data_IF_426598812109
#
_entry.id   IF_426598812109
#
_cell.length_a   1.000
_cell.length_b   1.000
_cell.length_c   1.000
_cell.angle_alpha   90.00
_cell.angle_beta   90.00
_cell.angle_gamma   90.00
#
_symmetry.space_group_name_H-M   'P 1'
#
loop_
_entity.id
_entity.type
_entity.pdbx_description
1 polymer ?
#
# COMPACT_ATOMS: atom_id res chain seq x y z
N UNK A 1 -17.39 -39.85 -27.81
CA UNK A 1 -17.21 -38.47 -28.76
C UNK A 1 -16.28 -37.76 -28.60
N UNK A 2 -15.02 -37.51 -28.41
CA UNK A 2 -14.41 -36.97 -27.85
C UNK A 2 -13.53 -35.39 -27.67
N UNK A 3 -13.48 -34.83 -26.71
CA UNK A 3 -13.38 -33.46 -26.31
C UNK A 3 -12.32 -32.98 -27.05
N UNK A 4 -11.29 -33.67 -27.46
CA UNK A 4 -10.25 -33.18 -27.97
C UNK A 4 -10.38 -32.30 -29.35
N UNK A 5 -11.82 -32.78 -30.08
CA UNK A 5 -11.87 -32.37 -31.24
C UNK A 5 -12.55 -30.72 -31.28
N UNK A 6 -12.55 -30.16 -30.35
CA UNK A 6 -13.23 -28.76 -29.86
C UNK A 6 -11.82 -27.98 -29.83
N UNK A 7 -10.69 -28.63 -28.99
CA UNK A 7 -9.56 -27.57 -28.79
C UNK A 7 -8.40 -28.06 -30.47
N UNK A 8 -8.96 -28.63 -31.10
CA UNK A 8 -8.43 -28.91 -32.48
C UNK A 8 -8.73 -27.56 -33.32
N UNK A 9 -10.12 -26.89 -33.21
CA UNK A 9 -10.37 -25.64 -33.92
C UNK A 9 -10.21 -24.53 -33.87
N UNK A 10 -9.53 -24.48 -33.28
CA UNK A 10 -8.82 -23.37 -32.28
C UNK A 10 -7.68 -22.95 -32.65
N UNK A 11 -6.77 -23.77 -32.93
CA UNK A 11 -5.18 -23.53 -33.75
C UNK A 11 -5.28 -24.00 -35.24
N UNK A 12 -5.25 -23.13 -35.56
CA UNK A 12 -5.06 -22.79 -37.35
C UNK A 12 -3.88 -23.87 -37.92
N UNK A 13 -3.01 -24.79 -37.19
CA UNK A 13 -1.40 -25.66 -37.44
C UNK A 13 -2.16 -27.20 -37.62
N UNK A 14 -1.38 -26.91 -38.84
CA UNK A 14 -1.83 -29.21 -39.07
C UNK A 14 -1.39 -29.60 -37.66
N UNK A 15 -2.14 -30.73 -37.13
CA UNK A 15 -1.67 -31.23 -35.65
C UNK A 15 -1.59 -32.77 -36.26
N UNK A 16 -0.43 -33.24 -35.51
CA UNK A 16 0.52 -34.89 -35.79
C UNK A 16 -0.01 -35.45 -34.50
N UNK A 17 -0.71 -36.64 -34.36
CA UNK A 17 -0.98 -37.42 -33.04
C UNK A 17 0.09 -38.40 -33.57
N UNK A 18 1.35 -38.38 -32.45
CA UNK A 18 2.21 -39.23 -32.55
C UNK A 18 1.65 -40.17 -31.78
N UNK A 19 2.10 -41.76 -31.88
CA UNK A 19 2.09 -43.04 -30.62
C UNK A 19 3.07 -42.59 -30.29
N UNK A 20 3.50 -42.26 -28.54
CA UNK A 20 4.82 -41.89 -28.17
C UNK A 20 5.40 -43.64 -27.80
N UNK A 21 4.68 -44.65 -27.28
CA UNK A 21 5.00 -45.82 -27.23
C UNK A 21 3.78 -46.90 -27.53
N UNK A 22 4.12 -47.85 -28.03
CA UNK A 22 3.48 -49.19 -28.07
C UNK A 22 3.60 -50.00 -26.92
N UNK A 23 2.68 -50.95 -26.50
CA UNK A 23 2.82 -52.11 -25.66
C UNK A 23 2.66 -51.88 -24.13
N UNK A 24 2.58 -50.68 -24.00
CA UNK A 24 2.58 -50.29 -22.49
C UNK A 24 1.15 -50.64 -21.41
N UNK A 25 1.73 -51.94 -20.32
CA UNK A 25 0.68 -52.05 -19.37
C UNK A 25 -0.42 -50.72 -19.06
N UNK A 26 -1.33 -51.54 -18.90
CA UNK A 26 -2.70 -50.46 -18.19
C UNK A 26 -2.18 -49.85 -17.14
N UNK A 27 -1.45 -50.42 -16.22
CA UNK A 27 -1.51 -50.28 -14.77
C UNK A 27 -0.07 -49.05 -15.27
N UNK A 28 0.97 -48.98 -15.79
CA UNK A 28 2.34 -48.23 -16.17
C UNK A 28 1.94 -47.31 -17.11
N UNK A 29 0.80 -46.83 -17.79
CA UNK A 29 0.58 -45.55 -18.60
C UNK A 29 0.49 -44.72 -17.88
N UNK A 30 0.21 -44.31 -16.78
CA UNK A 30 0.49 -42.71 -16.09
C UNK A 30 1.99 -42.44 -15.96
N UNK A 31 3.37 -43.60 -15.93
CA UNK A 31 4.30 -43.31 -15.46
C UNK A 31 4.77 -42.77 -16.77
N UNK A 32 4.69 -43.97 -17.56
CA UNK A 32 4.84 -43.92 -19.22
C UNK A 32 4.69 -42.42 -19.56
N UNK A 33 3.49 -42.18 -19.75
CA UNK A 33 3.36 -40.34 -19.89
C UNK A 33 4.09 -39.67 -19.55
N UNK A 34 4.27 -39.76 -18.20
CA UNK A 34 5.59 -38.94 -17.63
C UNK A 34 6.55 -38.35 -17.73
N UNK A 35 7.46 -39.75 -17.94
CA UNK A 35 8.71 -40.06 -18.78
C UNK A 35 8.82 -39.54 -19.84
N UNK A 36 7.33 -40.00 -20.93
CA UNK A 36 7.73 -39.17 -22.46
C UNK A 36 7.38 -37.54 -22.34
N UNK A 37 6.39 -37.40 -21.46
CA UNK A 37 6.39 -35.58 -21.57
C UNK A 37 7.31 -34.93 -20.83
N UNK A 38 8.25 -35.56 -19.71
CA UNK A 38 9.94 -35.08 -19.30
C UNK A 38 10.80 -34.83 -20.45
N UNK A 39 10.86 -35.95 -21.33
CA UNK A 39 11.56 -36.39 -22.23
C UNK A 39 11.43 -35.19 -23.50
N UNK A 40 10.21 -35.21 -23.96
CA UNK A 40 9.44 -33.79 -25.25
C UNK A 40 9.68 -32.63 -24.23
N UNK A 41 9.18 -32.50 -22.85
CA UNK A 41 10.03 -30.50 -22.27
C UNK A 41 11.26 -30.60 -22.59
N UNK A 42 12.01 -31.94 -21.93
CA UNK A 42 13.47 -30.92 -22.17
C UNK A 42 14.09 -31.27 -23.62
N UNK A 43 12.79 -31.54 -24.95
CA UNK A 43 13.67 -31.08 -26.04
C UNK A 43 13.08 -29.68 -26.54
N UNK A 44 12.75 -28.64 -26.02
CA UNK A 44 12.03 -27.49 -25.67
C UNK A 44 10.60 -27.62 -26.66
N UNK A 45 10.08 -29.00 -26.54
CA UNK A 45 8.70 -29.31 -27.38
C UNK A 45 7.82 -28.37 -26.35
N UNK A 46 6.54 -27.91 -26.86
CA UNK A 46 5.51 -27.95 -26.45
C UNK A 46 4.28 -28.49 -26.81
N UNK A 47 3.70 -28.95 -25.63
CA UNK A 47 3.02 -30.44 -25.76
C UNK A 47 1.50 -29.65 -25.46
N UNK A 48 0.76 -30.28 -26.61
CA UNK A 48 -1.00 -29.51 -26.47
C UNK A 48 -1.49 -30.28 -25.29
N UNK A 49 -0.89 -31.51 -24.29
CA UNK A 49 -1.50 -31.68 -22.99
C UNK A 49 -1.07 -30.85 -21.94
N UNK A 50 -0.53 -30.34 -21.71
CA UNK A 50 0.16 -29.06 -20.88
C UNK A 50 -0.92 -28.10 -20.80
N UNK A 51 -1.64 -27.63 -21.69
CA UNK A 51 -2.74 -27.21 -22.13
C UNK A 51 -4.11 -27.28 -20.77
N UNK A 52 -4.33 -26.32 -19.40
CA UNK A 52 -5.52 -26.86 -18.80
C UNK A 52 -6.58 -27.58 -19.87
N UNK A 53 -7.20 -28.35 -19.37
CA UNK A 53 -8.67 -28.65 -20.34
C UNK A 53 -9.61 -27.35 -19.49
N UNK A 54 -10.72 -27.78 -20.65
CA UNK A 54 -11.75 -26.35 -20.45
C UNK A 54 -12.46 -26.40 -19.28
N UNK A 55 -12.40 -27.58 -18.77
CA UNK A 55 -13.51 -28.24 -17.35
C UNK A 55 -12.10 -27.42 -16.35
N UNK A 56 -10.81 -28.15 -16.35
CA UNK A 56 -10.10 -27.49 -15.69
C UNK A 56 -10.03 -25.92 -15.22
N UNK A 57 -9.85 -25.05 -16.45
CA UNK A 57 -10.34 -23.64 -16.54
C UNK A 57 -10.98 -23.16 -15.82
N UNK A 58 -12.36 -23.98 -16.48
CA UNK A 58 -13.42 -23.60 -15.45
C UNK A 58 -13.61 -23.71 -13.89
N UNK A 59 -13.01 -24.72 -13.62
CA UNK A 59 -13.09 -25.10 -12.08
C UNK A 59 -11.61 -23.92 -11.31
N UNK A 60 -10.75 -23.52 -11.51
CA UNK A 60 -9.61 -22.91 -11.44
C UNK A 60 -10.63 -21.59 -11.72
N UNK A 61 -11.29 -21.17 -12.66
CA UNK A 61 -12.42 -20.03 -12.54
C UNK A 61 -13.27 -19.83 -11.54
N UNK A 62 -14.17 -21.01 -11.21
CA UNK A 62 -15.04 -21.07 -9.90
C UNK A 62 -14.51 -21.11 -9.12
N UNK A 63 -12.94 -21.35 -8.45
CA UNK A 63 -12.34 -21.73 -7.77
C UNK A 63 -12.00 -20.14 -6.88
N UNK A 64 -11.11 -19.47 -7.90
CA UNK A 64 -10.78 -18.03 -8.19
C UNK A 64 -11.89 -17.16 -7.47
N UNK A 65 -12.91 -17.07 -8.37
CA UNK A 65 -14.08 -16.22 -7.73
C UNK A 65 -14.55 -16.76 -6.49
N UNK A 66 -14.71 -17.59 -6.00
CA UNK A 66 -14.80 -18.06 -4.77
C UNK A 66 -13.57 -17.65 -3.68
N UNK A 67 -12.48 -17.28 -4.12
CA UNK A 67 -11.65 -17.57 -3.52
C UNK A 67 -11.36 -15.78 -3.11
N UNK A 68 -11.61 -14.80 -4.13
CA UNK A 68 -12.22 -13.35 -4.23
C UNK A 68 -13.19 -12.97 -3.94
N UNK A 69 -14.55 -13.77 -3.52
CA UNK A 69 -16.01 -13.59 -2.67
C UNK A 69 -15.38 -13.66 -1.09
N UNK A 70 -14.52 -14.62 -0.90
CA UNK A 70 -14.11 -14.44 0.22
C UNK A 70 -13.56 -13.89 0.74
N UNK A 71 -12.52 -13.14 0.12
CA UNK A 71 -11.42 -11.66 0.08
C UNK A 71 -12.44 -10.92 0.51
N UNK A 72 -13.16 -10.42 -0.57
CA UNK A 72 -13.54 -9.10 -0.69
C UNK A 72 -15.13 -9.43 1.34
N UNK A 73 -15.31 -10.17 1.57
CA UNK A 73 -16.18 -10.29 2.74
C UNK A 73 -15.29 -10.34 3.68
N UNK A 74 -13.87 -11.28 3.12
CA UNK A 74 -12.62 -10.21 4.85
C UNK A 74 -12.66 -9.33 4.89
N UNK A 75 -12.33 -8.42 3.91
CA UNK A 75 -12.00 -6.86 3.87
C UNK A 75 -13.17 -5.98 4.61
N UNK A 76 -14.38 -6.24 4.29
CA UNK A 76 -16.20 -5.76 4.65
C UNK A 76 -15.97 -5.98 6.21
N UNK A 77 -15.65 -6.67 6.49
CA UNK A 77 -15.40 -7.23 8.24
C UNK A 77 -14.63 -6.54 8.47
N UNK A 78 -13.54 -6.23 8.34
CA UNK A 78 -12.21 -5.77 8.89
C UNK A 78 -12.31 -4.24 8.80
N UNK A 79 -12.78 -3.62 7.58
CA UNK A 79 -13.48 -2.29 7.60
C UNK A 79 -14.23 -1.56 8.36
N UNK A 80 -15.76 -2.82 8.92
CA UNK A 80 -16.51 -2.39 9.75
C UNK A 80 -15.70 -2.68 11.38
N UNK A 81 -15.09 -3.48 11.42
CA UNK A 81 -14.86 -3.81 12.94
C UNK A 81 -13.85 -2.58 13.11
N UNK A 82 -12.58 -2.18 12.98
CA UNK A 82 -12.14 -1.44 12.99
C UNK A 82 -12.35 0.11 12.32
N UNK A 83 -13.60 0.43 12.06
CA UNK A 83 -14.32 1.52 11.86
C UNK A 83 -15.28 1.69 13.14
N UNK A 84 -15.82 0.22 13.80
CA UNK A 84 -16.64 0.52 14.91
C UNK A 84 -15.75 0.93 16.51
N UNK A 85 -14.16 -0.01 16.46
CA UNK A 85 -13.08 0.76 17.18
C UNK A 85 -12.85 1.59 17.16
N UNK A 86 -12.03 2.21 16.06
CA UNK A 86 -11.21 3.76 15.81
C UNK A 86 -12.17 4.73 15.72
N UNK A 87 -13.51 4.41 15.03
CA UNK A 87 -13.85 5.39 14.80
C UNK A 87 -13.83 6.25 13.12
N UNK A 88 -12.89 6.11 12.25
CA UNK A 88 -12.60 6.08 10.98
C UNK A 88 -11.34 6.62 11.20
N UNK A 89 -11.14 7.63 9.73
CA UNK A 89 -9.89 8.04 9.17
C UNK A 89 -9.47 9.32 10.79
N UNK A 90 -8.43 9.26 10.75
CA UNK A 90 -8.01 10.37 11.12
C UNK A 90 -8.71 11.72 10.97
N UNK A 91 -9.03 12.72 12.17
CA UNK A 91 -9.61 13.78 12.13
C UNK A 91 -9.21 14.44 10.72
N UNK A 92 -9.77 15.39 9.83
CA UNK A 92 -9.12 16.62 8.96
C UNK A 92 -8.59 17.96 9.60
N UNK A 93 -7.60 18.26 9.47
CA UNK A 93 -6.85 19.17 9.77
C UNK A 93 -7.84 20.83 9.98
N UNK A 94 -8.08 21.16 10.47
CA UNK A 94 -8.82 22.38 10.96
C UNK A 94 -8.07 24.06 10.05
N UNK A 95 -8.80 24.16 9.23
CA UNK A 95 -8.39 25.66 8.20
C UNK A 95 -7.46 25.33 7.28
N UNK A 96 -7.64 24.35 7.23
CA UNK A 96 -5.84 23.92 5.93
C UNK A 96 -6.47 24.53 4.34
N UNK A 97 -6.17 25.40 4.01
CA UNK A 97 -6.11 25.59 2.94
C UNK A 97 -4.62 26.34 2.65
N UNK A 98 -4.10 26.22 1.17
CA UNK A 98 -3.15 26.70 0.67
C UNK A 98 -3.58 28.07 -0.45
N UNK A 99 -2.80 29.20 0.08
CA UNK A 99 -3.10 29.88 -0.53
C UNK A 99 -1.42 30.58 -1.84
N UNK A 100 -2.46 30.20 -2.84
CA UNK A 100 -1.63 29.61 -3.95
C UNK A 100 -0.84 31.29 -4.45
N UNK A 101 0.24 31.38 -5.23
CA UNK A 101 0.80 32.53 -5.42
C UNK A 101 -0.29 33.24 -6.64
N UNK A 102 -0.35 34.77 -6.39
CA UNK A 102 -0.77 35.73 -7.97
C UNK A 102 0.05 34.99 -9.22
N UNK A 103 1.17 34.63 -9.48
CA UNK A 103 1.86 34.18 -10.49
C UNK A 103 1.08 32.66 -10.84
N UNK A 104 0.78 31.68 -10.01
CA UNK A 104 0.18 30.89 -10.50
C UNK A 104 -1.70 30.80 -10.84
N UNK A 105 -1.86 32.19 -9.99
CA UNK A 105 -3.45 32.02 -10.76
C UNK A 105 -3.20 32.65 -12.09
N UNK A 106 -2.24 33.80 -12.12
CA UNK A 106 -2.27 34.36 -13.38
C UNK A 106 -2.30 33.09 -14.46
N UNK A 107 -1.34 32.15 -14.00
CA UNK A 107 -0.87 31.12 -15.28
C UNK A 107 -2.63 30.34 -15.34
N UNK A 108 -2.78 29.93 -13.87
CA UNK A 108 -4.69 28.95 -14.12
C UNK A 108 -5.57 29.98 -15.05
N UNK A 109 -5.40 31.11 -14.85
CA UNK A 109 -6.69 32.37 -15.30
C UNK A 109 -6.12 32.12 -17.15
N UNK A 110 -4.94 32.48 -17.00
CA UNK A 110 -4.70 32.42 -18.31
C UNK A 110 -4.73 30.90 -19.67
N UNK A 111 -5.25 30.05 -19.14
CA UNK A 111 -5.63 28.95 -20.08
C UNK A 111 -6.09 29.00 -21.01
N UNK A 112 -6.25 28.50 -21.86
CA UNK A 112 -7.10 28.49 -23.08
C UNK A 112 -8.69 27.87 -23.43
N UNK A 113 -9.82 28.44 -23.11
CA UNK A 113 -11.12 27.88 -22.73
C UNK A 113 -11.48 26.52 -22.98
N UNK A 114 -11.58 25.46 -22.44
CA UNK A 114 -11.88 24.33 -22.57
C UNK A 114 -13.33 24.56 -23.84
N UNK A 115 -13.13 25.50 -24.71
CA UNK A 115 -14.15 25.15 -26.09
C UNK A 115 -14.85 23.58 -26.26
N UNK A 116 -15.76 23.63 -25.29
CA UNK A 116 -16.98 22.32 -25.49
C UNK A 116 -17.22 21.31 -25.09
N UNK A 117 -18.07 21.56 -23.94
CA UNK A 117 -18.67 20.46 -23.57
C UNK A 117 -19.22 19.90 -24.17
N UNK A 118 -18.74 18.33 -24.10
CA UNK A 118 -18.76 17.56 -25.14
C UNK A 118 -20.40 17.43 -25.62
N UNK A 119 -21.24 17.72 -26.24
CA UNK A 119 -22.22 17.91 -26.66
C UNK A 119 -21.85 16.75 -28.11
N UNK A 120 -22.88 15.60 -27.97
CA UNK A 120 -23.24 14.58 -29.20
C UNK A 120 -23.47 14.81 -30.36
N UNK A 121 -24.12 16.50 -30.05
CA UNK A 121 -24.11 17.25 -31.64
C UNK A 121 -23.37 17.93 -32.56
N UNK A 122 -22.00 17.81 -31.89
CA UNK A 122 -21.37 18.36 -32.76
C UNK A 122 -20.41 17.56 -34.07
N UNK A 123 -20.66 18.82 -35.64
CA UNK A 123 -19.96 17.94 -36.91
C UNK A 123 -18.67 17.63 -36.60
N UNK A 124 -18.45 17.02 -37.46
CA UNK A 124 -17.09 15.95 -37.18
C UNK A 124 -15.53 17.30 -37.48
N UNK A 125 -16.17 18.37 -38.08
CA UNK A 125 -14.78 19.15 -38.36
C UNK A 125 -14.87 20.24 -36.86
N UNK A 126 -15.96 20.22 -36.15
CA UNK A 126 -16.24 20.88 -34.87
C UNK A 126 -15.47 20.08 -33.94
N UNK A 127 -15.67 18.35 -34.17
CA UNK A 127 -15.21 17.60 -33.34
C UNK A 127 -13.37 17.90 -33.14
N UNK A 128 -12.85 17.76 -34.59
CA UNK A 128 -11.37 17.97 -35.39
C UNK A 128 -10.92 19.34 -34.27
N UNK A 129 -11.12 20.57 -34.60
CA UNK A 129 -10.94 21.42 -34.11
C UNK A 129 -11.02 21.43 -32.74
N UNK A 130 -12.27 20.88 -31.88
CA UNK A 130 -12.25 20.20 -30.10
C UNK A 130 -10.92 19.81 -29.65
N UNK A 131 -10.69 18.55 -30.82
CA UNK A 131 -9.71 17.59 -30.83
C UNK A 131 -8.26 18.56 -30.61
N UNK A 132 -8.36 19.19 -31.35
CA UNK A 132 -7.27 20.32 -31.66
C UNK A 132 -6.82 21.23 -30.12
N UNK A 133 -8.16 21.83 -30.13
CA UNK A 133 -8.13 22.90 -29.23
C UNK A 133 -7.69 21.88 -27.59
N UNK A 134 -8.14 21.35 -27.44
CA UNK A 134 -8.04 20.22 -26.39
C UNK A 134 -6.45 19.80 -25.78
N UNK A 135 -6.02 19.53 -27.11
CA UNK A 135 -4.26 18.84 -27.09
C UNK A 135 -3.58 19.60 -27.04
N UNK A 136 -3.73 21.31 -27.37
CA UNK A 136 -3.47 22.35 -27.15
C UNK A 136 -3.36 22.89 -25.52
N UNK A 137 -4.72 23.00 -25.39
CA UNK A 137 -4.81 23.31 -23.50
C UNK A 137 -4.44 22.25 -23.04
N UNK A 138 -3.92 20.89 -23.24
CA UNK A 138 -3.08 20.16 -22.20
C UNK A 138 -1.78 20.51 -23.26
N UNK A 139 -1.14 20.59 -23.51
CA UNK A 139 -0.18 21.14 -24.03
C UNK A 139 0.42 22.53 -22.94
N UNK A 140 -0.50 23.35 -23.02
CA UNK A 140 -0.06 24.90 -22.53
C UNK A 140 -0.26 24.95 -20.33
N UNK A 141 -1.89 23.62 -20.62
CA UNK A 141 -1.45 23.43 -19.09
C UNK A 141 -0.60 22.59 -19.12
N UNK A 142 -0.08 21.67 -19.32
CA UNK A 142 1.39 21.00 -18.80
C UNK A 142 2.53 21.81 -18.04
N UNK A 143 2.53 22.79 -18.98
CA UNK A 143 3.59 23.85 -18.27
C UNK A 143 2.78 24.57 -16.91
N UNK A 144 1.50 25.44 -16.72
CA UNK A 144 1.30 25.81 -15.69
C UNK A 144 0.99 24.66 -14.89
N UNK A 145 0.84 23.48 -14.70
CA UNK A 145 0.79 22.09 -13.68
C UNK A 145 1.98 21.81 -13.18
N UNK A 146 3.29 22.40 -14.42
CA UNK A 146 4.56 21.91 -13.53
C UNK A 146 4.98 23.30 -12.47
N UNK A 147 4.69 24.76 -12.89
CA UNK A 147 4.65 25.56 -12.37
C UNK A 147 3.96 25.35 -10.76
N UNK A 148 2.55 24.67 -10.79
CA UNK A 148 1.93 24.29 -9.63
C UNK A 148 2.66 23.15 -9.20
N UNK A 149 2.90 21.89 -9.41
CA UNK A 149 3.98 21.37 -9.17
C UNK A 149 5.28 21.72 -8.16
N UNK A 150 5.79 22.58 -8.56
CA UNK A 150 7.04 23.19 -7.67
C UNK A 150 6.16 24.03 -6.88
N UNK A 151 5.44 24.57 -6.83
CA UNK A 151 4.50 25.76 -5.57
C UNK A 151 4.49 24.34 -4.43
N UNK A 152 3.38 23.70 -5.24
CA UNK A 152 3.27 22.48 -4.13
C UNK A 152 3.98 21.99 -3.37
N UNK A 153 5.07 21.40 -4.26
CA UNK A 153 6.39 21.08 -3.19
C UNK A 153 6.96 21.79 -2.33
N UNK A 154 6.88 23.39 -2.34
CA UNK A 154 7.22 24.11 -1.07
C UNK A 154 6.21 23.64 0.01
N UNK A 155 4.23 23.56 -0.27
CA UNK A 155 3.80 23.06 0.59
C UNK A 155 3.75 21.73 1.22
N UNK A 156 4.26 21.39 0.62
CA UNK A 156 4.04 19.42 0.95
C UNK A 156 5.40 18.85 1.28
N UNK A 157 6.14 19.80 1.40
CA UNK A 157 7.65 19.27 1.83
C UNK A 157 7.23 17.94 2.80
N UNK A 158 6.84 17.87 3.88
CA UNK A 158 6.52 16.45 4.86
C UNK A 158 6.03 15.50 4.22
N UNK A 159 4.71 15.93 3.16
CA UNK A 159 4.55 14.94 2.30
C UNK A 159 5.49 14.63 1.28
N UNK A 160 5.93 15.00 1.01
CA UNK A 160 7.62 14.86 -0.59
C UNK A 160 8.99 13.65 0.57
N UNK A 161 8.78 14.35 2.13
CA UNK A 161 10.14 14.10 2.93
C UNK A 161 9.19 12.31 3.45
N UNK A 162 7.92 12.33 3.42
CA UNK A 162 7.59 10.58 4.24
C UNK A 162 6.73 10.06 2.86
N UNK A 163 6.47 10.47 1.80
CA UNK A 163 6.37 9.43 0.95
C UNK A 163 7.59 9.34 -0.45
N UNK A 164 8.21 10.26 -0.36
CA UNK A 164 9.87 10.18 -1.14
C UNK A 164 8.94 11.43 -2.81
N UNK A 165 10.09 11.32 -3.44
CA UNK A 165 10.16 12.83 -4.22
C UNK A 165 9.26 12.16 -5.12
N UNK A 166 9.33 10.86 -5.77
CA UNK A 166 9.23 10.14 -6.86
C UNK A 166 7.21 9.70 -6.80
N UNK A 167 7.14 9.34 -5.13
CA UNK A 167 5.63 9.15 -5.01
C UNK A 167 4.48 10.55 -4.90
N UNK A 168 5.37 11.52 -4.53
CA UNK A 168 4.71 12.98 -4.40
C UNK A 168 4.89 13.42 -5.17
N UNK A 169 5.46 13.54 -6.48
CA UNK A 169 5.46 13.52 -7.98
C UNK A 169 4.16 12.85 -8.70
N UNK A 170 4.06 11.52 -8.50
CA UNK A 170 2.59 10.91 -8.98
C UNK A 170 1.40 11.50 -8.28
N UNK A 171 1.49 12.09 -7.19
CA UNK A 171 0.04 12.93 -6.54
C UNK A 171 -0.03 14.47 -7.35
N UNK A 172 1.37 14.98 -7.62
CA UNK A 172 1.21 16.30 -7.39
C UNK A 172 1.01 16.40 -8.80
N UNK A 173 1.59 15.52 -9.94
CA UNK A 173 1.26 15.59 -11.37
C UNK A 173 -0.83 15.30 -11.87
N UNK A 174 -1.47 14.06 -11.59
CA UNK A 174 -2.66 14.21 -11.96
C UNK A 174 -3.04 15.26 -11.05
N UNK A 175 -3.12 16.05 -9.88
CA UNK A 175 -3.64 16.81 -9.41
C UNK A 175 -3.39 18.47 -9.91
N UNK A 176 -2.55 18.36 -9.77
CA UNK A 176 -2.16 19.90 -10.97
C UNK A 176 -2.74 19.77 -12.45
N UNK A 177 -2.91 18.89 -12.92
CA UNK A 177 -3.15 18.18 -14.60
C UNK A 177 -4.95 18.75 -14.25
N UNK A 178 -5.66 17.74 -13.26
CA UNK A 178 -6.85 18.12 -13.25
C UNK A 178 -7.39 20.15 -12.57
N UNK A 179 -6.41 20.28 -12.16
CA UNK A 179 -6.63 21.56 -11.75
C UNK A 179 -6.83 22.69 -12.89
N UNK A 180 -5.93 22.13 -13.48
CA UNK A 180 -5.45 23.19 -14.72
C UNK A 180 -6.59 22.72 -15.87
N UNK A 181 -7.19 21.62 -15.83
CA UNK A 181 -8.03 21.35 -16.78
C UNK A 181 -10.03 21.59 -16.58
N UNK A 182 -9.99 21.44 -15.09
CA UNK A 182 -11.24 22.18 -14.62
C UNK A 182 -11.25 23.80 -14.54
N UNK A 183 -10.55 23.85 -14.29
CA UNK A 183 -10.08 26.02 -14.24
C UNK A 183 -11.01 26.59 -13.31
N UNK A 184 -10.42 26.00 -12.09
CA UNK A 184 -11.51 26.22 -10.64
C UNK A 184 -11.25 28.03 -10.42
N UNK A 185 -11.65 28.83 -10.82
CA UNK A 185 -11.69 30.18 -10.35
C UNK A 185 -12.01 30.53 -9.34
N UNK A 186 -12.64 29.47 -8.19
CA UNK A 186 -12.72 29.65 -7.50
C UNK A 186 -11.38 29.59 -6.19
N UNK A 187 -11.16 30.89 -5.74
CA UNK A 187 -9.58 30.88 -5.42
C UNK A 187 -10.17 29.66 -3.61
N UNK A 188 -10.52 30.07 -2.95
CA UNK A 188 -10.99 29.67 -1.68
C UNK A 188 -11.17 27.84 -1.82
N UNK A 189 -12.39 27.24 -2.65
CA UNK A 189 -12.15 26.53 -2.64
C UNK A 189 -11.28 25.47 -3.65
N UNK A 190 -10.64 25.95 -4.16
CA UNK A 190 -8.92 25.50 -4.69
C UNK A 190 -8.05 25.26 -3.70
N UNK A 191 -8.00 26.69 -2.76
CA UNK A 191 -6.95 26.57 -1.73
C UNK A 191 -7.54 25.48 -0.83
N UNK A 192 -8.76 25.56 -0.63
CA UNK A 192 -8.72 24.33 0.79
C UNK A 192 -9.10 22.78 -0.25
N UNK A 193 -9.16 22.39 -1.40
CA UNK A 193 -8.93 21.37 -2.04
C UNK A 193 -7.28 20.78 -1.86
N UNK A 194 -6.50 21.74 -1.95
CA UNK A 194 -5.09 21.86 -1.95
C UNK A 194 -4.89 21.31 -1.08
N UNK A 195 -5.25 22.13 0.33
CA UNK A 195 -5.09 21.96 1.56
C UNK A 195 -5.33 20.87 2.00
N UNK A 196 -6.11 20.16 1.52
CA UNK A 196 -6.85 19.26 2.58
C UNK A 196 -6.49 17.46 1.34
N UNK A 197 -5.54 17.78 0.25
CA UNK A 197 -4.95 16.39 -0.16
C UNK A 197 -4.27 15.63 0.41
N UNK A 198 -3.11 16.42 1.03
CA UNK A 198 -2.25 15.66 1.94
C UNK A 198 -3.15 14.76 3.49
N UNK A 199 -3.89 15.27 3.82
CA UNK A 199 -5.04 14.37 4.63
C UNK A 199 -5.49 13.34 3.98
N UNK A 200 -5.88 14.00 2.70
CA UNK A 200 -6.77 12.45 2.08
C UNK A 200 -6.01 11.06 1.70
N UNK A 201 -4.57 11.65 1.32
CA UNK A 201 -3.58 10.85 1.24
C UNK A 201 -3.04 9.74 1.90
N UNK A 202 -2.80 10.20 3.07
CA UNK A 202 -1.99 9.57 4.69
C UNK A 202 -3.50 9.33 5.37
N UNK A 203 -4.56 9.96 5.69
CA UNK A 203 -5.17 9.30 6.31
C UNK A 203 -6.33 8.84 6.04
N UNK A 204 -7.04 9.20 4.96
CA UNK A 204 -8.70 8.90 4.39
C UNK A 204 -7.93 7.72 2.96
N UNK A 205 -7.01 7.67 2.03
CA UNK A 205 -6.98 6.52 1.27
C UNK A 205 -6.74 5.07 2.06
N UNK A 206 -6.27 4.97 2.90
CA UNK A 206 -6.03 3.60 3.37
C UNK A 206 -8.03 2.80 3.80
N UNK A 207 -8.38 3.53 4.64
CA UNK A 207 -9.89 3.55 4.61
C UNK A 207 -10.47 3.44 3.57
N UNK A 208 -10.70 4.25 2.64
CA UNK A 208 -11.42 4.09 1.62
C UNK A 208 -10.54 3.25 0.36
N UNK A 209 -9.61 2.88 0.24
CA UNK A 209 -9.27 1.26 -0.34
C UNK A 209 -9.87 -0.08 0.25
N UNK A 210 -9.83 0.05 1.62
CA UNK A 210 -10.45 -0.88 2.49
C UNK A 210 -11.83 -0.98 2.16
N UNK A 211 -12.66 -0.04 2.33
CA UNK A 211 -14.09 -0.12 1.70
C UNK A 211 -14.45 -0.18 0.60
N UNK A 212 -13.65 0.06 -0.41
CA UNK A 212 -13.59 -0.20 -1.73
C UNK A 212 -13.49 -2.13 -2.09
N UNK A 213 -12.36 -2.46 -1.38
CA UNK A 213 -12.13 -3.87 -1.20
C UNK A 213 -12.79 -4.62 -0.86
N UNK A 214 -13.82 -4.16 0.20
CA UNK A 214 -15.24 -4.37 0.89
C UNK A 214 -16.27 -4.90 -0.49
N UNK A 215 -15.86 -4.22 -1.22
CA UNK A 215 -17.46 -3.43 -1.86
C UNK A 215 -18.31 -2.90 -1.19
N UNK A 216 -17.96 -2.12 0.24
CA UNK A 216 -18.97 -1.82 0.78
C UNK A 216 -19.32 -0.09 0.61
N UNK A 217 -18.43 0.55 -0.58
CA UNK A 217 -18.93 1.28 -1.41
C UNK A 217 -18.34 1.57 -2.69
N UNK A 218 -18.92 2.07 -3.90
CA UNK A 218 -18.45 1.71 -4.79
C UNK A 218 -17.36 2.95 -5.67
N UNK A 219 -17.28 4.41 -4.99
CA UNK A 219 -17.41 6.09 -5.38
C UNK A 219 -17.14 6.90 -4.14
N UNK A 220 -16.87 7.55 -4.59
CA UNK A 220 -16.43 9.13 -2.91
C UNK A 220 -17.46 9.51 -2.47
N UNK A 221 -18.71 9.53 -2.93
CA UNK A 221 -20.26 9.50 -2.39
C UNK A 221 -20.46 8.39 -1.24
N UNK A 222 -20.38 7.52 -2.23
CA UNK A 222 -21.39 6.22 -1.34
C UNK A 222 -20.03 6.16 0.40
N UNK A 223 -18.74 6.63 -0.23
CA UNK A 223 -17.92 6.53 1.40
C UNK A 223 -18.30 7.49 1.97
N UNK A 224 -18.64 8.82 1.95
CA UNK A 224 -18.96 9.36 2.75
C UNK A 224 -19.87 9.23 3.34
N UNK A 225 -21.12 9.13 3.03
CA UNK A 225 -21.83 8.32 3.41
C UNK A 225 -21.97 7.39 4.82
N UNK A 226 -21.31 6.35 3.84
CA UNK A 226 -20.47 5.33 4.66
C UNK A 226 -20.03 5.75 6.01
N UNK A 227 -19.02 7.12 6.03
CA UNK A 227 -18.55 7.61 7.32
C UNK A 227 -19.41 8.11 8.22
N UNK A 228 -20.72 7.82 7.85
CA UNK A 228 -22.16 8.53 8.54
C UNK A 228 -21.64 9.36 9.77
N UNK A 229 -21.35 10.70 9.48
CA UNK A 229 -21.45 11.95 10.79
C UNK A 229 -19.76 11.83 11.18
N UNK A 230 -18.92 11.21 10.48
CA UNK A 230 -17.51 11.42 11.04
C UNK A 230 -17.07 13.00 10.24
N UNK A 231 -16.17 13.75 11.29
CA UNK A 231 -15.62 14.70 10.88
C UNK A 231 -15.01 14.83 9.12
N UNK A 232 -14.41 13.77 9.03
CA UNK A 232 -13.71 13.24 7.72
C UNK A 232 -15.14 13.60 6.69
N UNK A 233 -16.22 13.12 6.70
CA UNK A 233 -17.21 13.21 6.04
C UNK A 233 -17.13 14.62 5.13
N UNK A 234 -17.81 15.84 6.56
CA UNK A 234 -17.83 17.05 6.00
C UNK A 234 -16.39 17.63 5.31
N UNK A 235 -15.15 17.37 5.65
CA UNK A 235 -14.42 17.83 4.99
C UNK A 235 -14.45 17.08 3.27
N UNK A 236 -14.05 16.02 3.17
CA UNK A 236 -14.79 15.19 1.87
C UNK A 236 -15.79 15.93 1.26
N UNK A 237 -17.16 16.23 1.74
CA UNK A 237 -18.45 17.02 1.33
C UNK A 237 -17.83 18.58 0.31
N UNK A 238 -16.76 19.21 1.32
CA UNK A 238 -16.56 20.40 1.23
C UNK A 238 -15.51 20.46 0.26
N UNK A 239 -15.23 18.87 -0.71
CA UNK A 239 -14.36 19.17 -1.96
C UNK A 239 -14.79 17.78 -3.11
N UNK A 240 -16.45 17.72 -2.39
CA UNK A 240 -17.19 16.45 -3.24
C UNK A 240 -17.17 16.79 -4.57
N UNK A 241 -17.16 17.74 -5.23
CA UNK A 241 -17.62 17.95 -6.48
C UNK A 241 -16.17 17.38 -7.22
N UNK A 242 -15.08 17.07 -6.69
CA UNK A 242 -14.20 16.21 -7.05
C UNK A 242 -13.85 14.99 -6.94
N UNK A 243 -15.27 14.22 -6.94
CA UNK A 243 -15.39 12.69 -6.81
C UNK A 243 -14.52 12.23 -7.53
N UNK A 244 -14.48 12.26 -8.71
CA UNK A 244 -13.65 11.38 -9.66
C UNK A 244 -12.28 11.66 -9.29
N UNK A 245 -11.82 13.01 -9.19
CA UNK A 245 -10.20 13.45 -8.63
C UNK A 245 -9.84 12.56 -7.86
N UNK A 246 -10.67 12.74 -6.43
CA UNK A 246 -10.35 12.02 -5.13
C UNK A 246 -10.14 10.23 -5.44
N UNK A 247 -11.69 9.70 -6.23
CA UNK A 247 -11.18 8.16 -6.34
C UNK A 247 -10.20 8.11 -7.14
N UNK A 248 -10.03 8.76 -7.83
CA UNK A 248 -8.56 8.52 -9.07
C UNK A 248 -7.24 8.57 -8.13
N UNK A 249 -6.89 9.49 -7.66
CA UNK A 249 -5.96 9.49 -6.54
C UNK A 249 -5.86 8.29 -5.41
N UNK A 250 -6.85 8.27 -4.91
CA UNK A 250 -7.05 7.30 -3.68
C UNK A 250 -7.24 5.52 -4.20
N UNK A 251 -7.60 5.52 -5.88
CA UNK A 251 -7.56 4.24 -6.29
C UNK A 251 -6.36 3.63 -6.90
N UNK A 252 -5.57 5.16 -7.35
CA UNK A 252 -4.00 4.97 -8.14
C UNK A 252 -3.23 5.64 -7.53
N UNK A 253 -3.18 5.76 -6.44
CA UNK A 253 -1.37 5.42 -5.84
C UNK A 253 -1.08 4.53 -6.30
N UNK A 254 -0.03 4.40 -7.51
CA UNK A 254 0.68 4.00 -7.93
C UNK A 254 2.52 4.13 -7.08
N UNK A 255 2.21 3.92 -6.39
CA UNK A 255 3.56 3.73 -4.87
C UNK A 255 4.00 2.00 -5.12
N UNK A 256 5.07 2.23 -4.81
CA UNK A 256 6.19 1.41 -4.66
C UNK A 256 6.38 0.68 -3.65
N UNK A 257 4.88 0.05 -3.10
CA UNK A 257 5.36 0.02 -1.14
C UNK A 257 5.56 -1.54 -0.81
N UNK A 258 6.19 -1.48 0.58
CA UNK A 258 6.34 -3.02 0.92
C UNK A 258 4.90 -3.62 1.01
N UNK A 259 4.01 -3.07 1.25
CA UNK A 259 2.45 -3.49 1.00
C UNK A 259 1.42 -1.95 0.76
N UNK A 260 0.36 -2.35 0.43
CA UNK A 260 -0.60 -1.21 -0.14
C UNK A 260 -1.21 -0.77 1.38
N UNK A 261 -1.56 0.79 1.22
CA UNK A 261 -1.99 1.34 2.40
C UNK A 261 -2.98 0.91 3.02
N UNK A 262 -3.96 0.03 2.58
CA UNK A 262 -5.10 -0.59 3.22
C UNK A 262 -4.72 -2.19 4.01
N UNK A 263 -3.26 -2.56 3.57
CA UNK A 263 -3.05 -3.32 4.26
C UNK A 263 -2.16 -3.51 5.63
N UNK A 264 -1.22 -2.52 5.43
CA UNK A 264 -0.75 -1.94 6.04
C UNK A 264 -1.30 -1.02 7.49
N UNK A 265 -2.62 -0.51 7.05
CA UNK A 265 -3.44 0.16 7.99
C UNK A 265 -4.16 -1.19 8.59
N UNK A 266 -4.96 -1.93 7.86
CA UNK A 266 -5.45 -3.17 8.46
C UNK A 266 -4.30 -3.55 9.53
N UNK A 267 -3.15 -4.14 9.16
CA UNK A 267 -2.12 -4.80 9.81
C UNK A 267 -1.61 -4.17 11.14
N UNK A 268 -1.70 -3.09 11.33
CA UNK A 268 -1.24 -2.28 12.48
C UNK A 268 -2.38 -2.00 13.41
N UNK A 269 -3.73 -1.40 12.61
CA UNK A 269 -4.60 -1.69 14.05
C UNK A 269 -5.26 -2.82 14.35
N UNK A 270 -5.55 -4.23 13.16
CA UNK A 270 -5.78 -5.35 14.03
C UNK A 270 -5.06 -5.64 15.63
N UNK A 271 -3.41 -5.71 15.40
CA UNK A 271 -2.75 -5.68 16.01
C UNK A 271 -3.29 -5.25 17.79
N UNK A 272 -3.60 -4.14 17.62
CA UNK A 272 -3.84 -3.27 18.64
C UNK A 272 -5.46 -3.06 19.07
N UNK A 273 -5.88 -3.45 18.13
CA UNK A 273 -7.58 -3.19 18.53
C UNK A 273 -8.46 -4.29 18.83
N UNK A 274 -7.30 -5.78 19.36
CA UNK A 274 -8.22 -6.78 19.42
C UNK A 274 -9.21 -7.61 18.23
N UNK A 275 -9.33 -7.05 17.23
CA UNK A 275 -9.61 -7.43 15.72
C UNK A 275 -8.98 -8.38 15.29
N UNK A 276 -9.91 -9.51 15.53
CA UNK A 276 -9.50 -11.28 14.69
C UNK A 276 -9.12 -10.96 13.34
N UNK A 277 -8.30 -11.33 12.56
CA UNK A 277 -8.19 -11.17 11.01
C UNK A 277 -8.66 -12.19 10.40
N UNK A 278 -9.55 -12.13 9.83
CA UNK A 278 -9.94 -13.13 8.26
C UNK A 278 -9.19 -13.79 7.91
N UNK A 279 -9.37 -15.27 8.21
CA UNK A 279 -8.53 -16.12 6.88
C UNK A 279 -8.38 -15.56 6.08
N UNK A 280 -8.62 -15.40 5.01
CA UNK A 280 -8.95 -14.52 3.60
C UNK A 280 -7.38 -13.78 3.48
N UNK A 281 -7.09 -12.89 4.27
CA UNK A 281 -6.29 -11.69 4.68
C UNK A 281 -4.91 -12.04 5.57
N UNK A 282 -5.28 -13.28 6.06
CA UNK A 282 -4.21 -13.53 7.14
C UNK A 282 -2.73 -13.85 6.38
N UNK A 283 -2.65 -13.98 5.17
CA UNK A 283 -1.51 -14.11 4.27
C UNK A 283 -1.12 -12.58 4.52
N UNK A 284 -1.65 -11.80 3.87
CA UNK A 284 -1.18 -10.39 4.07
C UNK A 284 -0.53 -9.42 5.00
N UNK A 285 -1.23 -9.88 6.20
CA UNK A 285 -0.92 -9.47 7.33
C UNK A 285 0.62 -10.13 7.65
N UNK A 286 0.79 -11.54 7.48
CA UNK A 286 1.55 -11.96 8.06
C UNK A 286 2.71 -11.70 6.97
N UNK A 287 2.38 -11.11 5.80
CA UNK A 287 3.23 -10.84 4.75
C UNK A 287 4.14 -9.07 5.45
N UNK A 288 3.31 -8.25 6.08
CA UNK A 288 3.77 -7.27 6.25
C UNK A 288 4.05 -7.40 7.41
N UNK A 289 4.03 -8.27 8.52
CA UNK A 289 4.82 -8.68 9.46
C UNK A 289 6.19 -8.87 9.59
N UNK A 290 6.18 -9.86 8.77
CA UNK A 290 7.51 -10.42 8.22
C UNK A 290 8.45 -9.36 7.71
N UNK A 291 8.14 -8.63 6.90
CA UNK A 291 8.74 -7.60 6.69
C UNK A 291 9.59 -6.65 7.56
N UNK A 292 8.38 -6.68 8.72
CA UNK A 292 9.04 -5.40 9.99
C UNK A 292 9.46 -6.62 10.69
N UNK A 293 9.79 -8.01 10.64
CA UNK A 293 10.86 -8.44 11.86
C UNK A 293 12.00 -8.74 11.91
N UNK A 294 12.58 -8.04 10.53
CA UNK A 294 14.06 -7.76 9.96
C UNK A 294 14.52 -6.97 11.07
N UNK A 295 13.93 -6.00 11.06
CA UNK A 295 14.27 -4.22 11.98
C UNK A 295 13.49 -4.06 12.98
N UNK A 296 13.87 -3.57 14.29
CA UNK A 296 13.38 -2.84 15.18
C UNK A 296 12.14 -1.99 14.78
N UNK A 297 11.04 -2.77 14.15
CA UNK A 297 10.04 -1.90 13.88
C UNK A 297 8.97 -2.34 14.63
N UNK A 298 8.64 -3.58 14.72
CA UNK A 298 7.36 -4.30 15.67
C UNK A 298 7.43 -3.79 16.90
N UNK A 299 6.02 -3.31 17.26
CA UNK A 299 5.51 -3.50 18.58
C UNK A 299 5.15 -4.64 19.21
N UNK A 300 4.90 -5.07 20.56
CA UNK A 300 4.84 -5.65 21.24
C UNK A 300 3.38 -6.81 20.61
N UNK A 301 2.21 -5.99 20.55
CA UNK A 301 1.25 -6.78 20.06
C UNK A 301 1.19 -7.37 18.27
N UNK A 302 1.92 -6.71 17.73
CA UNK A 302 2.24 -6.96 16.14
C UNK A 302 2.91 -8.04 16.14
N UNK A 303 3.83 -8.04 16.83
CA UNK A 303 4.98 -9.50 17.40
C UNK A 303 4.16 -10.35 17.35
N UNK A 304 3.28 -10.35 18.64
CA UNK A 304 2.22 -11.25 18.96
C UNK A 304 1.17 -12.13 18.11
N UNK A 305 1.05 -10.80 17.52
CA UNK A 305 0.19 -11.04 15.70
C UNK A 305 0.42 -12.04 14.66
N UNK A 306 2.05 -11.80 14.34
CA UNK A 306 2.92 -12.64 13.69
C UNK A 306 2.98 -13.84 14.26
N UNK A 307 3.49 -13.71 15.39
CA UNK A 307 3.61 -15.41 16.33
C UNK A 307 2.39 -16.19 16.17
N UNK A 308 1.32 -15.98 16.46
CA UNK A 308 -0.47 -16.34 16.08
C UNK A 308 -0.54 -16.76 14.87
N UNK A 309 -0.15 -15.95 13.76
CA UNK A 309 -0.13 -16.29 12.19
C UNK A 309 0.82 -17.26 11.38
N UNK A 310 1.64 -17.06 12.29
CA UNK A 310 2.65 -18.38 11.96
C UNK A 310 3.77 -18.32 13.35
N UNK A 311 3.65 -19.33 13.71
CA UNK A 311 4.23 -20.17 15.10
C UNK A 311 5.74 -20.16 14.56
N UNK A 312 6.25 -20.36 13.67
CA UNK A 312 7.63 -20.27 12.49
C UNK A 312 8.41 -19.46 11.92
N UNK A 313 7.70 -17.74 12.51
CA UNK A 313 8.17 -16.52 12.18
C UNK A 313 9.60 -16.29 12.17
N UNK A 314 9.97 -16.61 13.54
CA UNK A 314 11.23 -15.96 13.80
C UNK A 314 12.32 -16.96 12.79
N UNK A 315 11.76 -18.22 12.24
CA UNK A 315 12.67 -18.39 10.92
C UNK A 315 13.16 -17.24 9.65
N UNK A 316 12.23 -16.37 10.24
CA UNK A 316 12.46 -15.12 9.26
C UNK A 316 13.83 -14.62 9.18
N UNK A 317 14.62 -14.36 10.43
CA UNK A 317 15.66 -13.95 11.11
C UNK A 317 16.89 -14.90 10.26
N UNK A 318 16.59 -15.93 9.96
CA UNK A 318 17.49 -16.82 9.38
C UNK A 318 17.96 -18.30 10.43
N UNK A 319 18.84 -18.89 10.38
CA UNK A 319 19.03 -19.97 10.50
C UNK A 319 19.48 -19.88 12.21
N UNK A 320 19.02 -20.57 13.21
CA UNK A 320 19.83 -20.63 14.41
C UNK A 320 21.15 -21.58 14.62
N UNK A 321 21.87 -20.87 14.64
CA UNK A 321 23.88 -21.32 14.51
C UNK A 321 24.29 -21.63 15.75
N UNK A 322 23.32 -20.99 16.69
CA UNK A 322 24.23 -20.69 18.14
C UNK A 322 24.66 -22.49 18.96
N UNK A 323 23.29 -23.11 19.22
CA UNK A 323 23.74 -24.55 18.97
C UNK A 323 24.78 -25.16 18.45
N UNK A 324 24.72 -24.96 17.06
CA UNK A 324 25.60 -25.48 16.15
C UNK A 324 27.25 -25.47 16.93
N UNK A 325 27.24 -23.56 16.94
CA UNK A 325 28.67 -23.60 17.17
C UNK A 325 28.98 -23.67 19.25
N UNK A 326 28.19 -23.59 19.79
CA UNK A 326 28.73 -24.34 21.34
C UNK A 326 28.95 -25.51 20.78
N UNK A 327 28.53 -26.12 20.22
CA UNK A 327 28.96 -28.05 20.04
C UNK A 327 30.34 -27.75 19.34
N UNK A 328 30.61 -27.16 18.31
CA UNK A 328 31.41 -27.38 17.98
C UNK A 328 32.85 -26.27 18.42
N UNK A 329 32.87 -25.61 18.77
CA UNK A 329 33.82 -25.11 19.86
C UNK A 329 33.74 -25.89 21.24
N UNK A 330 32.95 -26.64 21.94
CA UNK A 330 32.88 -27.43 23.27
C UNK A 330 32.76 -25.88 24.04
N UNK A 331 31.96 -25.18 23.94
CA UNK A 331 30.98 -24.48 24.92
C UNK A 331 30.09 -24.84 25.49
N UNK A 332 29.54 -24.38 26.38
CA UNK A 332 28.29 -24.25 27.52
C UNK A 332 27.38 -24.18 26.38
N UNK A 333 26.01 -24.91 26.60
CA UNK A 333 24.87 -24.48 25.71
C UNK A 333 24.55 -22.90 26.30
N UNK A 334 24.28 -22.38 24.96
CA UNK A 334 23.94 -20.98 25.31
C UNK A 334 24.90 -20.06 25.76
N UNK A 335 25.99 -20.26 25.58
CA UNK A 335 26.82 -19.30 25.27
C UNK A 335 27.13 -18.56 24.03
N UNK A 336 27.39 -19.33 22.84
CA UNK A 336 27.12 -18.19 21.84
C UNK A 336 25.93 -17.67 21.82
N UNK A 337 24.66 -17.56 22.22
CA UNK A 337 23.36 -16.96 22.15
C UNK A 337 23.65 -15.77 22.89
N UNK A 338 24.19 -15.99 24.09
CA UNK A 338 24.09 -14.92 25.42
C UNK A 338 25.81 -13.67 24.38
N UNK A 339 26.86 -14.38 24.07
CA UNK A 339 27.56 -13.59 23.39
C UNK A 339 27.25 -12.73 21.86
N UNK A 340 26.61 -12.99 21.06
CA UNK A 340 25.85 -12.72 20.25
C UNK A 340 25.06 -11.26 20.70
N UNK A 341 24.38 -11.78 22.02
CA UNK A 341 23.28 -10.96 22.48
C UNK A 341 23.92 -9.36 22.95
N UNK A 342 25.46 -10.09 24.05
CA UNK A 342 26.40 -9.18 24.33
C UNK A 342 26.95 -8.43 23.76
N UNK A 343 27.42 -8.81 21.95
CA UNK A 343 27.85 -7.79 21.45
C UNK A 343 26.94 -6.93 20.25
N UNK A 344 26.06 -7.45 20.09
CA UNK A 344 24.81 -6.72 19.58
C UNK A 344 24.52 -5.24 20.72
N UNK A 345 24.43 -5.74 21.80
CA UNK A 345 24.54 -4.67 22.61
C UNK A 345 25.28 -3.66 23.23
N UNK A 346 26.62 -3.95 22.91
CA UNK A 346 28.08 -3.19 23.63
C UNK A 346 27.95 -1.52 22.54
N UNK A 347 28.19 -0.93 23.45
CA UNK A 347 28.73 0.41 22.89
C UNK A 347 29.52 0.81 21.67
N UNK A 348 30.70 -0.04 21.90
CA UNK A 348 31.89 0.05 20.84
C UNK A 348 31.62 -0.47 19.58
N UNK A 349 30.24 -1.82 19.72
CA UNK A 349 30.30 -2.68 18.44
C UNK A 349 29.23 -2.30 17.12
N UNK A 350 29.31 -1.53 16.20
CA UNK A 350 28.67 -1.46 15.40
C UNK A 350 28.22 -3.01 14.73
N UNK A 351 27.17 -3.00 14.83
CA UNK A 351 26.41 -4.39 14.33
C UNK A 351 25.87 -4.47 13.22
N UNK A 352 26.04 -5.10 12.23
CA UNK A 352 25.34 -5.35 11.00
C UNK A 352 24.65 -5.36 11.48
N UNK A 353 23.10 -5.58 10.45
CA UNK A 353 21.73 -6.10 10.64
C UNK A 353 21.64 -7.72 10.76
N UNK A 354 22.59 -8.41 9.76
CA UNK A 354 22.80 -9.97 10.23
C UNK A 354 23.49 -10.20 11.56
N UNK A 355 24.57 -9.72 12.50
CA UNK A 355 24.58 -9.72 13.27
C UNK A 355 23.45 -9.85 14.28
N UNK A 356 22.60 -8.49 14.04
CA UNK A 356 21.39 -8.61 14.66
C UNK A 356 20.56 -9.56 14.84
N UNK A 357 19.86 -10.18 13.58
CA UNK A 357 19.22 -11.05 13.26
C UNK A 357 19.36 -12.49 13.59
N UNK A 358 20.62 -12.85 13.78
CA UNK A 358 21.49 -14.05 14.73
C UNK A 358 21.05 -13.94 16.04
N UNK A 359 21.94 -12.72 16.55
CA UNK A 359 21.54 -12.73 18.22
C UNK A 359 20.21 -12.83 18.11
N UNK A 360 19.20 -12.19 17.70
CA UNK A 360 17.43 -12.23 17.85
C UNK A 360 17.35 -13.68 17.85
N UNK A 361 17.30 -14.46 16.79
CA UNK A 361 17.16 -15.45 16.25
C UNK A 361 17.84 -16.59 17.64
N UNK A 362 18.71 -16.43 18.12
CA UNK A 362 19.49 -17.28 18.86
C UNK A 362 18.94 -16.86 20.54
N UNK A 363 18.31 -15.82 20.89
CA UNK A 363 17.56 -15.37 21.65
C UNK A 363 16.40 -16.02 22.06
N UNK A 364 15.50 -16.02 20.59
CA UNK A 364 14.34 -16.44 20.70
C UNK A 364 13.39 -15.50 20.59
N UNK A 365 13.98 -13.97 20.91
CA UNK A 365 13.36 -12.82 20.95
C UNK A 365 13.78 -11.84 19.99
N UNK A 366 12.81 -11.16 19.39
CA UNK A 366 12.63 -9.74 18.92
C UNK A 366 12.90 -8.49 19.50
N UNK A 367 13.69 -7.60 19.43
CA UNK A 367 13.06 -6.28 19.96
C UNK A 367 11.90 -5.20 19.01
N UNK A 368 10.96 -5.42 20.50
CA UNK A 368 9.77 -4.41 20.53
C UNK A 368 10.14 -3.04 20.53
N UNK A 369 9.07 -1.91 20.12
CA UNK A 369 8.97 -0.75 19.67
C UNK A 369 8.10 -0.48 20.56
N UNK A 370 7.93 0.85 21.05
CA UNK A 370 6.55 1.08 21.61
C UNK A 370 5.45 1.94 21.05
N UNK A 371 5.71 1.75 20.30
CA UNK A 371 4.91 3.05 18.64
C UNK A 371 5.60 2.35 17.83
N UNK A 372 4.41 1.94 16.40
CA UNK A 372 4.83 1.24 15.38
C UNK A 372 5.69 2.14 14.40
N UNK A 373 7.34 1.94 14.18
CA UNK A 373 8.23 2.54 13.12
C UNK A 373 7.88 2.92 12.00
N UNK A 374 7.79 3.77 11.17
CA UNK A 374 7.03 4.35 10.27
C UNK A 374 8.71 4.31 9.00
N UNK A 375 10.19 4.31 9.76
CA UNK A 375 11.10 4.39 9.18
C UNK A 375 11.08 3.10 7.94
N UNK A 376 10.91 2.35 8.25
CA UNK A 376 11.03 1.08 6.92
C UNK A 376 9.91 1.05 5.67
N UNK A 377 8.83 2.25 6.01
CA UNK A 377 7.90 2.09 5.16
C UNK A 377 8.30 3.60 3.99
N UNK A 378 7.94 3.36 3.04
CA UNK A 378 8.11 4.60 1.86
C UNK A 378 6.94 4.75 1.23
N UNK A 379 6.80 6.42 0.41
CA UNK A 379 5.50 6.35 0.46
C UNK A 379 3.97 6.66 0.64
N UNK A 380 3.23 6.56 0.65
CA UNK A 380 1.64 7.30 0.75
C UNK A 380 1.54 5.70 2.49
N UNK A 381 2.14 4.37 1.68
CA UNK A 381 1.98 3.65 3.58
C UNK A 381 3.08 4.27 5.08
N UNK A 382 4.08 5.21 4.40
CA UNK A 382 4.28 6.16 5.81
C UNK A 382 4.20 6.63 6.22
N UNK A 383 3.35 7.57 5.39
CA UNK A 383 2.54 8.89 5.72
C UNK A 383 0.93 7.68 6.26
N UNK A 384 0.38 7.32 6.11
CA UNK A 384 -0.48 6.00 6.56
C UNK A 384 -0.29 5.42 7.38
N UNK A 385 0.65 4.80 7.58
CA UNK A 385 1.04 4.21 8.90
C UNK A 385 1.72 5.45 10.27
N UNK A 386 1.79 6.95 9.80
CA UNK A 386 1.90 7.67 11.27
C UNK A 386 0.68 7.92 11.01
N UNK A 387 -0.27 8.35 10.49
CA UNK A 387 -1.57 9.58 10.96
C UNK A 387 -2.16 7.93 11.59
N UNK A 388 -1.98 6.27 11.09
CA UNK A 388 -2.95 5.20 12.36
C UNK A 388 -1.93 5.21 13.53
N UNK A 389 -0.91 6.01 13.52
CA UNK A 389 -0.09 5.36 14.90
C UNK A 389 -0.48 6.67 15.71
N UNK A 390 -0.47 7.80 15.05
CA UNK A 390 -1.27 8.94 15.93
C UNK A 390 -2.68 8.85 16.45
N UNK A 391 -3.70 7.78 15.42
CA UNK A 391 -5.62 7.73 16.00
C UNK A 391 -5.38 6.60 16.87
N UNK A 392 -4.26 5.84 16.90
CA UNK A 392 -4.29 4.93 17.91
C UNK A 392 -4.00 5.32 19.17
N UNK A 393 -2.85 6.26 19.05
CA UNK A 393 -2.41 7.24 20.91
C UNK A 393 -3.91 7.92 20.96
N UNK A 394 -4.48 8.69 20.01
CA UNK A 394 -5.54 9.61 20.55
C UNK A 394 -6.77 8.73 20.95
N UNK A 395 -6.78 7.15 20.35
CA UNK A 395 -7.51 6.29 20.76
C UNK A 395 -7.35 5.44 21.98
N UNK A 396 -6.35 5.79 22.58
CA UNK A 396 -5.72 5.32 23.56
C UNK A 396 -5.37 3.76 23.87
N UNK A 397 -5.27 3.25 22.56
CA UNK A 397 -4.50 1.96 22.41
C UNK A 397 -3.09 2.18 22.57
N UNK A 398 -1.96 3.19 22.10
CA UNK A 398 -0.45 3.38 21.90
C UNK A 398 -0.11 4.50 23.12
N UNK A 399 0.74 4.40 24.21
CA UNK A 399 0.68 5.58 24.67
C UNK A 399 1.91 6.11 24.16
N UNK A 400 1.75 7.11 24.01
CA UNK A 400 2.81 8.42 23.24
C UNK A 400 4.63 7.90 23.66
N UNK A 401 5.17 8.58 22.68
CA UNK A 401 6.43 8.10 22.76
C UNK A 401 6.87 8.99 24.33
N UNK A 402 7.79 8.46 24.62
CA UNK A 402 8.95 9.27 26.03
C UNK A 402 9.40 10.37 25.76
N UNK A 403 9.21 11.40 26.49
CA UNK A 403 10.08 12.55 25.70
C UNK A 403 9.41 13.54 25.06
N UNK A 404 7.71 13.40 24.62
CA UNK A 404 7.03 14.04 23.39
C UNK A 404 6.10 14.42 24.23
N UNK A 405 6.16 15.85 24.31
CA UNK A 405 5.01 16.37 25.13
C UNK A 405 3.60 16.11 23.88
N UNK A 406 2.50 16.53 24.28
CA UNK A 406 1.51 16.04 23.76
C UNK A 406 1.77 17.29 22.11
N UNK A 407 2.22 18.43 22.66
CA UNK A 407 2.40 19.67 21.65
C UNK A 407 3.71 19.28 20.79
N UNK A 408 4.00 18.73 20.98
CA UNK A 408 4.84 17.96 20.09
C UNK A 408 4.36 16.92 18.77
N UNK A 409 3.37 16.17 19.94
CA UNK A 409 3.08 15.22 18.77
C UNK A 409 1.33 15.96 18.00
N UNK A 410 0.99 16.62 18.10
CA UNK A 410 -0.16 17.88 17.66
C UNK A 410 0.72 18.27 16.51
N UNK A 411 2.05 18.86 16.87
CA UNK A 411 2.64 19.49 15.69
C UNK A 411 3.04 18.80 14.35
N UNK A 412 3.94 17.38 15.21
CA UNK A 412 3.90 16.16 14.15
C UNK A 412 2.61 15.69 12.98
N UNK A 413 1.88 15.93 13.73
CA UNK A 413 0.45 15.62 13.16
C UNK A 413 -0.58 16.48 12.24
N UNK A 414 -0.20 17.64 12.53
CA UNK A 414 -0.57 18.77 11.65
C UNK A 414 0.47 18.92 10.81
N UNK A 415 1.66 18.62 10.67
CA UNK A 415 2.68 18.92 9.73
C UNK A 415 2.61 17.63 8.90
N UNK A 416 1.88 16.34 9.26
CA UNK A 416 1.90 15.47 8.24
C UNK A 416 0.41 15.56 7.79
N UNK A 417 -0.60 16.27 7.90
CA UNK A 417 -1.84 16.47 7.66
C UNK A 417 -1.75 17.35 6.53
N UNK A 418 -1.10 18.63 6.88
CA UNK A 418 -1.57 20.08 6.54
C UNK A 418 -0.10 20.37 5.54
N UNK A 419 -0.39 21.01 4.44
CA UNK A 419 -0.04 22.07 3.39
C UNK A 419 1.06 23.36 4.23
N UNK A 420 1.94 22.94 4.69
CA UNK A 420 2.54 24.20 5.81
C UNK A 420 3.54 24.55 4.88
N UNK A 421 4.18 26.24 4.53
CA UNK A 421 5.34 26.76 3.80
C UNK A 421 6.49 26.65 4.58
N UNK A 422 6.68 26.41 5.86
CA UNK A 422 7.62 26.65 6.51
C UNK A 422 9.24 25.30 6.79
N UNK A 423 9.83 25.88 6.39
CA UNK A 423 10.57 24.20 6.41
C UNK A 423 11.04 23.97 8.49
N UNK A 424 10.86 22.93 8.55
CA UNK A 424 11.19 22.46 10.06
C UNK A 424 13.15 23.12 10.18
N UNK A 425 13.20 23.32 11.33
CA UNK A 425 14.42 22.96 11.86
C UNK A 425 15.30 21.80 12.02
N UNK A 426 15.97 21.09 11.31
CA UNK A 426 16.32 20.01 11.09
C UNK A 426 17.09 18.89 12.40
N UNK A 427 16.43 19.37 13.69
CA UNK A 427 16.53 18.27 14.75
C UNK A 427 15.49 17.63 14.96
N UNK A 428 14.26 17.30 14.24
CA UNK A 428 13.42 16.58 14.90
C UNK A 428 13.57 14.93 13.80
N UNK A 429 15.15 14.51 13.60
CA UNK A 429 15.44 13.25 13.87
C UNK A 429 14.83 12.16 14.88
N UNK A 430 14.49 11.40 15.02
CA UNK A 430 13.97 10.23 16.01
C UNK A 430 15.18 9.37 16.38
N UNK A 431 16.08 10.93 17.06
CA UNK A 431 17.58 9.83 17.60
C UNK A 431 17.03 10.06 18.70
N UNK A 432 16.14 8.77 19.56
CA UNK A 432 16.36 8.12 20.81
C UNK A 432 15.54 7.31 20.62
N UNK A 433 15.57 6.12 19.52
CA UNK A 433 14.88 5.06 19.98
C UNK A 433 16.06 4.01 21.38
N UNK A 434 15.57 4.57 22.41
CA UNK A 434 15.89 3.80 23.41
C UNK A 434 15.26 2.10 23.64
N UNK A 435 16.30 1.76 23.14
CA UNK A 435 15.99 0.09 23.29
C UNK A 435 15.97 -0.41 25.00
N UNK A 436 14.19 -0.01 25.46
CA UNK A 436 14.68 -0.93 26.77
C UNK A 436 14.09 -2.40 26.57
N UNK A 437 15.80 -2.86 27.59
CA UNK A 437 15.93 -3.47 27.53
C UNK A 437 14.99 -4.56 28.90
#
# INVERSE_FOLDING_TARGET
MDHWAKDVAEVSHQLEVMVLRKGVPVGSVRSALREEKARYRALGMRLLNDRPSPRQIERSRLIGLKVEAARTKAWAQMAQALREELGGPLDPPVGSTVALSDAAWTLIEQLPHPAIEYSAALSNEMRAEAISAEAEAERVGFAAAKELIDELAAFWFDLTHSCGEDATRKVMVPVSRLIVRRRRTDRDYLGKLLGLLPWCVAAVLPWYQMAKNGKLVSDMPEFITWLNGHPAARALESIADEGDLLDYLLCNSWLPDLAEPAVALMTIAAAHCSVEVPQALQRDVANVLRELITEPALTQPMLDLLMRLNPYALGYLGPDIAPGMDKELSLPEGTTASVLSALVTHPEVKASDRLRRLAWRSAKHVPTVATPNCSPWEGASRASVCALSMLLIEKGYLEMPYGQSGRAHENALRNLLVACPTPFPDEYILEDVRVIY
#
